data_IF_599207500502
#
_entry.id   IF_599207500502
#
_cell.length_a   1.000
_cell.length_b   1.000
_cell.length_c   1.000
_cell.angle_alpha   90.00
_cell.angle_beta   90.00
_cell.angle_gamma   90.00
#
_symmetry.space_group_name_H-M   'P 1'
#
loop_
_entity.id
_entity.type
_entity.pdbx_description
1 polymer ?
#
# COMPACT_ATOMS: atom_id res chain seq x y z
N UNK A 1 7.39 6.29 -48.36
CA UNK A 1 7.39 6.08 -46.93
C UNK A 1 7.03 4.61 -46.66
N UNK A 2 8.15 4.05 -45.68
CA UNK A 2 8.30 2.75 -45.02
C UNK A 2 7.07 2.15 -44.10
N UNK A 3 6.29 1.90 -45.04
CA UNK A 3 5.24 0.98 -43.66
C UNK A 3 5.53 -0.36 -43.03
N UNK A 4 6.81 0.06 -42.30
CA UNK A 4 7.27 -1.27 -41.66
C UNK A 4 5.68 -1.17 -40.75
N UNK A 5 5.53 -2.47 -41.18
CA UNK A 5 4.22 -2.83 -40.46
C UNK A 5 4.70 -3.26 -39.32
N UNK A 6 3.70 -2.54 -38.15
CA UNK A 6 4.26 -2.64 -36.40
C UNK A 6 3.46 -4.39 -36.12
N UNK A 7 4.63 -4.77 -36.05
CA UNK A 7 4.40 -6.03 -34.89
C UNK A 7 3.35 -6.25 -34.09
N UNK A 8 2.32 -7.64 -33.89
CA UNK A 8 1.07 -7.35 -33.51
C UNK A 8 1.67 -7.26 -32.11
N UNK A 9 2.87 -8.11 -31.54
CA UNK A 9 3.66 -7.34 -29.95
C UNK A 9 3.45 -5.93 -29.92
N UNK A 10 4.32 -4.64 -30.87
CA UNK A 10 5.09 -3.44 -30.92
C UNK A 10 3.58 -2.85 -30.58
N UNK A 11 2.21 -3.45 -31.63
CA UNK A 11 0.82 -2.63 -31.22
C UNK A 11 0.20 -2.98 -30.08
N UNK A 12 0.69 -4.31 -29.41
CA UNK A 12 -0.06 -4.37 -28.35
C UNK A 12 0.60 -3.54 -27.12
N UNK A 13 1.99 -3.67 -27.06
CA UNK A 13 2.79 -2.47 -26.21
C UNK A 13 2.53 -1.06 -26.20
N UNK A 14 2.06 -0.82 -27.04
CA UNK A 14 1.71 0.41 -27.81
C UNK A 14 0.38 0.89 -26.86
N UNK A 15 -0.52 0.29 -27.31
CA UNK A 15 -2.02 0.38 -26.71
C UNK A 15 -1.72 0.40 -24.89
N UNK A 16 -0.93 -0.44 -24.21
CA UNK A 16 -0.33 -0.62 -22.90
C UNK A 16 0.11 0.42 -22.89
N UNK A 17 0.85 0.98 -22.84
CA UNK A 17 1.44 2.42 -23.21
C UNK A 17 0.66 3.96 -23.19
N UNK A 18 -0.04 3.62 -24.16
CA UNK A 18 -1.15 4.54 -24.37
C UNK A 18 -2.49 4.86 -22.93
N UNK A 19 -2.45 3.61 -22.22
CA UNK A 19 -3.26 3.36 -21.24
C UNK A 19 -2.91 3.78 -19.83
N UNK A 20 -1.62 3.43 -19.92
CA UNK A 20 -1.01 3.82 -18.54
C UNK A 20 -1.09 5.30 -18.74
N UNK A 21 -0.16 6.20 -19.83
CA UNK A 21 -0.20 7.47 -20.14
C UNK A 21 -1.41 8.13 -19.99
N UNK A 22 -3.19 7.38 -20.43
CA UNK A 22 -4.27 8.27 -20.29
C UNK A 22 -5.22 7.52 -19.22
N UNK A 23 -4.39 7.18 -18.08
CA UNK A 23 -5.06 6.57 -17.03
C UNK A 23 -3.81 6.45 -15.86
N UNK A 24 -3.19 7.91 -15.41
CA UNK A 24 -1.65 7.38 -14.73
C UNK A 24 -2.35 7.38 -13.10
N UNK A 25 -3.78 7.92 -12.85
CA UNK A 25 -4.46 8.04 -11.50
C UNK A 25 -4.76 6.48 -11.30
N UNK A 26 -5.09 5.40 -11.93
CA UNK A 26 -5.76 4.08 -11.50
C UNK A 26 -4.11 3.37 -11.06
N UNK A 27 -3.02 3.82 -11.52
CA UNK A 27 -1.52 2.76 -11.25
C UNK A 27 -1.77 3.33 -9.24
N UNK A 28 -1.88 4.68 -8.98
CA UNK A 28 -1.61 5.51 -8.12
C UNK A 28 -2.60 5.39 -7.39
N UNK A 29 -3.98 4.77 -7.55
CA UNK A 29 -4.69 4.41 -6.70
C UNK A 29 -4.72 3.28 -5.83
N UNK A 30 -4.29 2.10 -6.87
CA UNK A 30 -3.48 1.14 -6.42
C UNK A 30 -2.75 1.15 -5.29
N UNK A 31 -2.16 1.60 -5.95
CA UNK A 31 -0.97 1.48 -4.63
C UNK A 31 -1.00 2.63 -3.37
N UNK A 32 -1.55 3.57 -4.03
CA UNK A 32 -2.14 4.36 -2.43
C UNK A 32 -3.10 3.27 -1.77
N UNK A 33 -4.04 3.14 -2.34
CA UNK A 33 -5.09 1.92 -1.60
C UNK A 33 -4.21 0.40 -1.17
N UNK A 34 -3.14 0.17 -1.57
CA UNK A 34 -2.66 -0.97 -0.74
C UNK A 34 -1.42 -0.28 -0.02
N UNK A 35 -1.19 0.95 0.26
CA UNK A 35 -0.38 1.56 1.17
C UNK A 35 -0.73 1.97 2.39
N UNK A 36 -1.56 1.82 2.43
CA UNK A 36 -3.31 2.60 3.37
C UNK A 36 -3.55 1.45 4.56
N UNK A 37 -3.78 0.38 3.44
CA UNK A 37 -4.01 -1.52 4.02
C UNK A 37 -3.19 -2.02 4.55
N UNK A 38 -1.99 -1.67 3.74
CA UNK A 38 -1.05 -2.96 3.46
C UNK A 38 -0.05 -2.85 4.94
N UNK A 39 0.37 -1.46 5.88
CA UNK A 39 1.24 -1.25 6.67
C UNK A 39 0.86 -1.84 8.41
N UNK A 40 -0.16 -1.32 8.28
CA UNK A 40 -0.87 -1.89 9.70
C UNK A 40 -1.24 -3.06 9.98
N UNK A 41 -1.93 -3.09 8.71
CA UNK A 41 -2.88 -4.99 8.41
C UNK A 41 -1.20 -5.87 8.39
N UNK A 42 -0.42 -5.78 7.59
CA UNK A 42 0.69 -6.31 7.57
C UNK A 42 1.59 -6.75 8.53
N UNK A 43 1.57 -5.50 9.80
CA UNK A 43 2.39 -5.48 11.33
C UNK A 43 1.48 -6.18 11.69
N UNK A 44 0.59 -5.81 11.98
CA UNK A 44 -1.24 -6.83 13.07
C UNK A 44 -1.08 -7.99 12.74
N UNK A 45 -0.87 -8.48 11.48
CA UNK A 45 -1.03 -9.72 10.37
C UNK A 45 -0.11 -10.61 10.66
N UNK A 46 1.56 -9.92 10.72
CA UNK A 46 2.58 -10.73 11.01
C UNK A 46 2.81 -10.90 12.37
N UNK A 47 2.51 -9.79 13.52
CA UNK A 47 3.11 -10.24 14.62
C UNK A 47 1.54 -11.01 15.53
N UNK A 48 0.52 -11.58 14.60
CA UNK A 48 -0.47 -11.80 15.03
C UNK A 48 -1.22 -11.32 16.08
N UNK A 49 -2.73 -11.47 16.49
CA UNK A 49 -3.80 -11.05 17.51
C UNK A 49 -2.71 -11.22 18.84
N UNK A 50 -1.59 -11.82 19.28
CA UNK A 50 -1.26 -12.11 20.91
C UNK A 50 -0.15 -11.20 20.91
N UNK A 51 0.47 -10.80 19.47
CA UNK A 51 1.63 -10.36 20.12
C UNK A 51 1.36 -8.59 19.72
N UNK A 52 0.13 -8.32 18.65
CA UNK A 52 -0.24 -7.15 19.00
C UNK A 52 -1.03 -6.51 20.33
N UNK A 53 -1.45 -7.82 20.47
CA UNK A 53 -2.73 -7.32 21.77
C UNK A 53 -1.42 -7.34 22.87
N UNK A 54 -0.48 -7.96 23.48
CA UNK A 54 0.26 -7.72 24.13
C UNK A 54 1.41 -6.12 23.90
N UNK A 55 1.52 -5.93 22.88
CA UNK A 55 1.62 -4.10 22.76
C UNK A 55 0.95 -2.71 23.16
N UNK A 56 -0.65 -3.75 22.98
CA UNK A 56 -1.77 -2.23 23.36
C UNK A 56 -1.84 -2.46 25.13
N UNK A 57 -1.94 -3.79 25.64
CA UNK A 57 -1.36 -3.90 26.68
C UNK A 57 -0.69 -3.03 27.60
N UNK A 58 0.58 -3.28 27.33
CA UNK A 58 1.76 -1.98 27.41
C UNK A 58 1.56 -0.78 27.47
N UNK A 59 1.52 -0.20 26.40
CA UNK A 59 0.94 0.99 25.93
C UNK A 59 -0.31 1.55 26.87
N UNK A 60 -1.59 1.31 27.25
CA UNK A 60 -2.66 1.07 27.94
C UNK A 60 -1.83 1.28 29.62
N UNK A 61 -0.73 0.16 29.94
CA UNK A 61 -0.41 0.65 31.02
C UNK A 61 0.43 2.06 31.19
N UNK A 62 1.38 2.14 30.53
CA UNK A 62 2.27 2.92 30.11
C UNK A 62 1.46 4.07 30.19
N UNK A 63 0.50 4.60 29.66
CA UNK A 63 -0.58 5.98 29.85
C UNK A 63 -1.37 5.92 30.76
N UNK A 64 -1.63 4.96 31.74
CA UNK A 64 -1.95 5.05 32.97
C UNK A 64 -1.07 5.46 33.41
N UNK A 65 0.01 4.99 33.79
CA UNK A 65 1.34 5.68 34.61
C UNK A 65 1.83 6.73 34.96
N UNK A 66 1.80 7.15 33.52
CA UNK A 66 2.14 8.47 32.94
C UNK A 66 1.23 9.47 33.36
N UNK A 67 0.25 9.18 33.18
CA UNK A 67 -0.76 10.14 33.70
C UNK A 67 -1.15 10.11 34.98
N UNK A 68 -0.86 9.02 35.39
CA UNK A 68 -0.81 9.37 37.25
C UNK A 68 0.47 10.11 37.87
N UNK A 69 1.62 10.24 36.90
CA UNK A 69 2.49 10.79 37.31
C UNK A 69 2.86 12.29 36.70
N UNK A 70 2.15 12.37 35.73
CA UNK A 70 2.20 14.16 35.36
C UNK A 70 0.45 14.55 35.80
N UNK A 71 0.73 13.83 36.68
CA UNK A 71 -0.62 14.23 37.26
C UNK A 71 -0.07 15.54 38.30
#
# INVERSE_FOLDING_TARGET
MNEAKETPEEKREKLRQEELKNNPTGNLNDSVTRSQTGGLADLVGSLGWKGTGIIILVLILGLIVASLLLK
#
